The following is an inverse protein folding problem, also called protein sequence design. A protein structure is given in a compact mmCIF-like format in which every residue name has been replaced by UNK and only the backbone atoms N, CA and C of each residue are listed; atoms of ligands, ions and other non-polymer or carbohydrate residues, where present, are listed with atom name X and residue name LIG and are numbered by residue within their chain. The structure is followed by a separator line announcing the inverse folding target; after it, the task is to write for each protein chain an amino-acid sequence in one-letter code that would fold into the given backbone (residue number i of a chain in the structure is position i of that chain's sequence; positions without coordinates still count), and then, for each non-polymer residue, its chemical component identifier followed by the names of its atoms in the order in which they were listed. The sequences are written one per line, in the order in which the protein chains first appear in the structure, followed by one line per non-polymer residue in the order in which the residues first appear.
data_IF_081149934517
#
_entry.id   IF_081149934517
#
_cell.length_a   1.000
_cell.length_b   1.000
_cell.length_c   1.000
_cell.angle_alpha   90.00
_cell.angle_beta   90.00
_cell.angle_gamma   90.00
#
_symmetry.space_group_name_H-M   'P 1'
#
loop_
_entity.id
_entity.type
_entity.pdbx_description
1 polymer ?
#
# COMPACT_ATOMS: atom_id res chain seq x y z
N UNK A 1 4.55 16.04 -8.75
CA UNK A 1 3.40 15.49 -7.66
C UNK A 1 2.43 14.75 -8.63
N UNK A 2 1.98 13.58 -8.19
CA UNK A 2 1.21 12.58 -8.99
C UNK A 2 0.02 12.41 -7.44
N UNK A 3 -1.17 12.23 -8.02
CA UNK A 3 -2.25 11.71 -7.27
C UNK A 3 -3.54 10.89 -7.79
N UNK A 4 -3.33 10.13 -6.58
CA UNK A 4 -4.28 8.90 -7.19
C UNK A 4 -5.61 8.79 -6.18
N UNK A 5 -6.39 8.00 -6.49
CA UNK A 5 -7.70 7.43 -5.85
C UNK A 5 -7.60 5.80 -5.61
N UNK A 6 -7.05 5.53 -4.74
CA UNK A 6 -7.73 4.03 -4.28
C UNK A 6 -8.84 3.63 -3.76
N UNK A 7 -9.78 2.62 -4.23
CA UNK A 7 -10.97 2.21 -3.74
C UNK A 7 -10.61 1.17 -2.46
N UNK A 8 -11.01 1.14 -1.53
CA UNK A 8 -10.67 -0.38 -0.77
C UNK A 8 -11.56 -1.62 -1.17
N UNK A 9 -11.32 -2.20 -2.64
CA UNK A 9 -11.85 -3.38 -3.21
C UNK A 9 -11.52 -4.26 -2.03
N UNK A 10 -10.78 -5.00 -1.45
CA UNK A 10 -10.45 -6.05 -0.58
C UNK A 10 -11.62 -6.34 0.03
N UNK A 11 -12.50 -5.08 0.75
CA UNK A 11 -13.56 -5.34 1.50
C UNK A 11 -14.42 -5.65 0.65
N UNK A 12 -14.80 -5.57 -0.81
CA UNK A 12 -15.94 -5.98 -1.22
C UNK A 12 -15.97 -7.21 -2.07
N UNK A 13 -14.85 -8.21 -1.55
CA UNK A 13 -14.33 -9.50 -2.05
C UNK A 13 -13.73 -9.32 -3.32
N UNK A 14 -13.03 -8.11 -3.85
CA UNK A 14 -12.39 -8.41 -5.16
C UNK A 14 -10.91 -8.07 -4.94
N UNK A 15 -10.72 -9.37 -6.15
CA UNK A 15 -9.04 -9.58 -5.73
C UNK A 15 -8.18 -8.73 -7.04
N UNK A 16 -8.64 -7.97 -7.93
CA UNK A 16 -8.78 -7.45 -8.95
C UNK A 16 -9.17 -5.70 -8.74
N UNK A 17 -8.56 -4.86 -8.69
CA UNK A 17 -8.71 -3.22 -8.81
C UNK A 17 -7.89 -2.49 -9.41
N UNK A 18 -8.41 -1.05 -9.86
CA UNK A 18 -7.89 -0.37 -10.65
C UNK A 18 -7.26 0.69 -9.71
N UNK A 19 -6.00 1.69 -9.72
CA UNK A 19 -5.98 2.50 -9.34
C UNK A 19 -5.80 3.62 -9.94
N UNK A 20 -6.51 4.42 -9.82
CA UNK A 20 -6.65 5.95 -10.95
C UNK A 20 -6.40 7.03 -10.12
N UNK A 21 -5.46 8.07 -11.64
CA UNK A 21 -5.41 9.61 -11.43
C UNK A 21 -6.47 10.68 -11.64
N UNK A 22 -6.76 11.56 -10.83
CA UNK A 22 -7.28 12.62 -10.87
C UNK A 22 -8.71 12.86 -11.61
N UNK A 23 -8.29 12.63 -13.23
CA UNK A 23 -8.89 12.63 -14.62
C UNK A 23 -9.38 11.10 -14.75
N UNK A 24 -9.79 10.07 -13.41
CA UNK A 24 -10.36 8.57 -14.06
C UNK A 24 -9.41 7.88 -14.67
N UNK A 25 -8.20 8.16 -14.94
CA UNK A 25 -7.54 7.18 -16.08
C UNK A 25 -6.73 6.34 -15.25
N UNK A 26 -6.50 4.79 -15.64
CA UNK A 26 -6.06 3.95 -14.88
C UNK A 26 -4.03 4.31 -15.10
N UNK A 27 -3.71 4.44 -13.65
CA UNK A 27 -2.65 4.50 -13.56
C UNK A 27 -1.82 3.24 -13.42
N UNK A 28 -2.37 2.31 -12.11
CA UNK A 28 -2.24 0.90 -11.62
C UNK A 28 -3.05 0.02 -12.30
N UNK A 29 -3.15 -1.40 -11.80
CA UNK A 29 -3.92 -2.22 -12.02
C UNK A 29 -3.64 -3.31 -10.46
N UNK A 30 -4.44 -3.93 -9.44
CA UNK A 30 -3.69 -4.90 -9.02
C UNK A 30 -4.54 -6.18 -9.15
N UNK A 31 -3.32 -6.85 -8.90
CA UNK A 31 -4.14 -8.38 -9.12
C UNK A 31 -3.77 -9.49 -7.69
N UNK A 32 -4.89 -9.93 -7.35
CA UNK A 32 -4.52 -11.21 -5.86
C UNK A 32 -4.17 -12.00 -6.52
N UNK A 33 -3.55 -12.95 -5.76
CA UNK A 33 -3.92 -14.51 -5.57
C UNK A 33 -4.83 -14.50 -5.10
N UNK A 34 -5.89 -15.98 -5.76
CA UNK A 34 -7.13 -16.22 -5.33
C UNK A 34 -6.53 -18.08 -4.80
N UNK A 35 -7.16 -18.04 -3.41
CA UNK A 35 -6.61 -18.80 -3.15
C UNK A 35 -5.50 -19.87 -3.19
N UNK A 36 -4.22 -18.60 -2.92
CA UNK A 36 -2.97 -19.15 -3.23
C UNK A 36 -2.17 -19.20 -1.99
N UNK A 37 -1.55 -19.86 -1.34
CA UNK A 37 -0.58 -19.71 -0.02
C UNK A 37 0.80 -19.95 -0.97
N UNK A 38 1.50 -18.90 -0.42
CA UNK A 38 1.26 -17.62 0.56
C UNK A 38 0.84 -16.38 -0.66
N UNK A 39 0.27 -15.63 0.31
CA UNK A 39 -0.93 -14.76 -0.72
C UNK A 39 -0.11 -14.01 -1.14
N UNK A 40 0.12 -13.69 -2.80
CA UNK A 40 0.95 -12.68 -3.61
C UNK A 40 -0.13 -11.50 -3.72
N UNK A 41 0.32 -10.31 -4.26
CA UNK A 41 -0.35 -9.07 -5.22
C UNK A 41 0.64 -8.73 -6.10
N UNK A 42 0.29 -8.37 -7.57
CA UNK A 42 0.59 -8.11 -8.27
C UNK A 42 0.60 -7.07 -9.13
N UNK A 43 1.36 -5.71 -9.36
CA UNK A 43 0.61 -4.69 -9.87
C UNK A 43 1.61 -4.38 -11.20
N UNK A 44 0.20 -4.33 -12.28
CA UNK A 44 0.92 -3.80 -13.34
C UNK A 44 0.75 -2.15 -13.33
N UNK A 45 2.00 -1.38 -14.16
CA UNK A 45 1.73 0.19 -14.58
C UNK A 45 0.69 -0.07 -15.87
N UNK A 46 0.19 1.44 -16.18
CA UNK A 46 -1.09 1.58 -17.20
C UNK A 46 -0.55 1.00 -18.50
N UNK A 47 0.58 0.39 -19.02
CA UNK A 47 1.11 0.03 -20.11
C UNK A 47 1.05 -1.63 -19.35
N UNK A 48 0.01 -2.01 -18.62
CA UNK A 48 0.10 -3.27 -18.36
C UNK A 48 1.54 -4.43 -17.95
N UNK A 49 2.43 -3.51 -18.33
CA UNK A 49 4.10 -3.93 -17.30
C UNK A 49 3.60 -4.41 -16.07
N UNK A 50 4.11 -5.43 -15.59
CA UNK A 50 4.57 -5.71 -13.94
C UNK A 50 5.51 -5.01 -13.45
N UNK A 51 4.89 -3.97 -12.49
CA UNK A 51 6.36 -3.24 -11.59
C UNK A 51 6.37 -3.62 -9.96
N UNK A 52 5.43 -4.38 -9.72
CA UNK A 52 5.55 -4.52 -8.63
C UNK A 52 4.85 -5.83 -7.71
N UNK A 53 5.76 -7.01 -7.05
CA UNK A 53 5.45 -8.22 -6.77
C UNK A 53 5.26 -7.98 -5.11
N UNK A 54 4.29 -8.56 -4.18
CA UNK A 54 4.21 -8.33 -3.18
C UNK A 54 4.03 -9.83 -2.45
N UNK A 55 4.74 -10.12 -1.62
CA UNK A 55 4.20 -11.88 -1.28
C UNK A 55 4.30 -11.90 0.33
N UNK A 56 2.90 -12.15 0.97
CA UNK A 56 2.82 -12.29 2.25
C UNK A 56 3.84 -13.21 2.74
N UNK A 57 4.23 -13.15 3.91
CA UNK A 57 5.66 -14.16 4.87
C UNK A 57 4.24 -15.20 5.35
N UNK A 58 4.16 -16.48 5.02
CA UNK A 58 2.98 -17.39 5.39
C UNK A 58 3.90 -17.40 7.41
N UNK A 59 5.07 -17.78 7.58
CA UNK A 59 5.54 -18.20 8.62
C UNK A 59 5.68 -16.44 9.56
N UNK A 60 5.23 -16.24 9.80
CA UNK A 60 4.75 -14.57 10.88
C UNK A 60 3.90 -14.27 11.56
N UNK A 61 4.22 -14.35 12.96
CA UNK A 61 3.36 -14.32 14.02
C UNK A 61 2.41 -12.68 14.15
N UNK A 62 2.85 -11.96 13.10
CA UNK A 62 2.65 -10.29 12.60
C UNK A 62 2.57 -10.78 11.22
N UNK A 63 2.11 -9.67 10.15
CA UNK A 63 1.74 -9.52 9.11
C UNK A 63 3.32 -9.31 8.15
N UNK A 64 4.04 -10.16 7.38
CA UNK A 64 5.36 -9.32 6.74
C UNK A 64 5.02 -9.41 5.59
N UNK A 65 5.53 -8.63 4.83
CA UNK A 65 5.12 -8.39 3.30
C UNK A 65 6.55 -8.38 2.98
N UNK A 66 6.86 -8.88 1.77
CA UNK A 66 8.13 -8.66 0.78
C UNK A 66 7.39 -7.97 -0.69
N UNK A 67 8.06 -6.85 -0.49
CA UNK A 67 7.94 -6.26 -2.01
C UNK A 67 9.12 -6.06 -3.05
N UNK A 68 8.45 -6.26 -3.85
CA UNK A 68 9.80 -6.83 -5.15
C UNK A 68 9.56 -5.44 -6.49
N UNK A 69 10.20 -4.61 -6.64
CA UNK A 69 10.61 -3.70 -7.24
C UNK A 69 10.70 -4.31 -9.03
N UNK A 70 10.24 -3.47 -9.90
CA UNK A 70 10.99 -3.64 -11.41
C UNK A 70 12.28 -3.54 -11.41
N UNK A 71 13.02 -3.00 -11.15
CA UNK A 71 14.49 -2.42 -11.23
C UNK A 71 14.82 -3.18 -10.48
N UNK A 72 14.51 -4.32 -9.43
CA UNK A 72 15.00 -5.39 -8.72
C UNK A 72 15.06 -4.71 -7.73
N UNK A 73 14.82 -3.56 -6.79
CA UNK A 73 15.27 -3.07 -5.79
C UNK A 73 13.79 -4.59 -4.79
N UNK A 74 14.47 -4.34 -3.72
CA UNK A 74 13.76 -5.53 -3.01
C UNK A 74 13.73 -5.07 -1.15
N UNK A 75 11.66 -4.93 -0.49
CA UNK A 75 11.73 -4.29 0.62
C UNK A 75 11.04 -5.25 1.35
N UNK A 76 11.09 -5.01 2.80
CA UNK A 76 10.09 -5.56 3.73
C UNK A 76 9.20 -4.22 4.52
N UNK A 77 7.81 -4.68 4.15
CA UNK A 77 7.32 -4.56 5.28
C UNK A 77 6.74 -5.19 6.02
N UNK A 78 6.80 -4.86 7.21
CA UNK A 78 6.20 -5.69 8.76
C UNK A 78 5.51 -4.51 10.01
N UNK A 79 4.26 -5.25 9.97
CA UNK A 79 3.32 -4.99 10.98
C UNK A 79 3.89 -4.84 12.51
N UNK A 80 4.72 -3.97 13.40
CA UNK A 80 5.39 -4.50 14.76
C UNK A 80 4.12 -3.63 15.87
N UNK A 81 3.55 -4.20 16.76
CA UNK A 81 2.85 -4.05 18.00
C UNK A 81 3.71 -3.41 18.70
N UNK A 82 2.99 -2.67 18.94
CA UNK A 82 3.43 -1.27 20.02
C UNK A 82 2.11 -1.14 20.98
N UNK A 83 2.59 -1.12 22.48
CA UNK A 83 1.81 -1.18 23.43
C UNK A 83 0.61 -0.63 23.01
N UNK A 84 0.28 0.50 22.32
CA UNK A 84 -0.91 1.04 22.12
C UNK A 84 -1.54 1.22 20.63
N UNK A 85 -0.97 1.04 19.69
CA UNK A 85 -0.99 1.32 18.12
C UNK A 85 -0.13 0.32 17.53
N UNK A 86 -0.52 0.11 16.40
CA UNK A 86 0.47 -0.92 15.54
C UNK A 86 0.86 -0.04 14.58
N UNK A 87 2.34 -0.34 14.56
CA UNK A 87 3.21 0.37 13.25
C UNK A 87 3.55 -0.56 12.24
N UNK A 88 3.95 0.20 11.12
CA UNK A 88 4.78 -0.47 9.95
C UNK A 88 6.01 0.85 9.81
N UNK A 89 6.90 -0.52 9.38
CA UNK A 89 8.36 -0.07 9.49
C UNK A 89 8.26 -0.57 8.19
N UNK A 90 9.37 0.26 7.25
CA UNK A 90 9.70 -0.08 5.72
C UNK A 90 10.92 -0.44 6.25
N UNK A 91 11.83 -1.37 6.04
CA UNK A 91 13.35 -1.97 6.18
C UNK A 91 14.19 -1.70 5.12
N UNK A 92 15.12 -0.79 5.22
CA UNK A 92 16.06 -0.59 4.58
C UNK A 92 15.96 0.63 3.63
N UNK A 93 14.61 1.69 3.45
CA UNK A 93 14.68 2.59 2.50
C UNK A 93 14.71 3.86 3.29
N UNK A 94 15.26 3.93 4.72
CA UNK A 94 14.93 5.23 5.80
C UNK A 94 13.84 6.23 5.32
N UNK A 95 12.82 5.66 5.27
CA UNK A 95 11.39 6.76 4.85
C UNK A 95 10.80 6.11 6.56
N UNK A 96 10.61 6.99 6.98
CA UNK A 96 9.49 7.35 8.22
C UNK A 96 7.90 8.04 7.91
N UNK A 97 7.11 7.05 8.70
CA UNK A 97 5.50 6.82 8.59
C UNK A 97 5.37 7.74 9.65
N UNK A 98 4.22 8.51 9.61
CA UNK A 98 3.57 9.60 11.09
C UNK A 98 2.13 9.73 10.39
N UNK A 99 1.27 9.27 11.06
CA UNK A 99 0.05 9.91 11.09
C UNK A 99 -0.45 8.30 11.56
N UNK A 100 -1.83 7.79 11.45
CA UNK A 100 -2.71 6.90 11.46
C UNK A 100 -2.97 5.70 10.06
N UNK A 101 -1.84 5.12 9.74
CA UNK A 101 -1.63 4.18 9.22
C UNK A 101 -3.57 3.17 9.16
N UNK A 102 -4.07 3.15 10.19
CA UNK A 102 -5.33 1.99 9.75
C UNK A 102 -6.81 3.08 9.48
N UNK A 103 -6.47 4.41 9.71
CA UNK A 103 -7.65 5.59 9.19
C UNK A 103 -7.02 5.60 7.76
N UNK A 104 -5.50 5.10 7.19
CA UNK A 104 -5.37 5.54 5.96
C UNK A 104 -5.42 7.30 5.85
N UNK A 105 -4.89 7.88 7.50
CA UNK A 105 -4.16 9.19 7.29
C UNK A 105 -2.92 9.35 7.93
N UNK A 106 -1.61 9.22 7.02
CA UNK A 106 -1.00 9.52 7.25
C UNK A 106 0.13 9.80 6.21
N UNK A 107 1.35 10.30 6.50
CA UNK A 107 2.57 11.01 5.54
C UNK A 107 3.68 9.72 5.44
N UNK A 108 4.50 10.23 4.62
CA UNK A 108 6.00 9.45 4.65
C UNK A 108 7.10 10.39 4.42
N UNK A 109 7.93 10.39 5.22
CA UNK A 109 9.29 11.42 4.97
C UNK A 109 10.49 11.01 4.61
N UNK A 110 11.45 11.21 3.79
CA UNK A 110 12.42 11.06 3.46
C UNK A 110 13.68 11.22 4.88
N UNK A 111 14.96 10.50 4.73
CA UNK A 111 16.05 11.00 6.22
C UNK A 111 16.38 12.44 5.58
N UNK A 112 16.01 13.31 5.25
CA UNK A 112 15.99 14.75 5.35
C UNK A 112 14.60 15.27 5.99
N UNK A 113 13.68 14.42 6.17
CA UNK A 113 12.66 15.32 7.32
C UNK A 113 11.30 15.71 5.57
N UNK A 114 12.09 15.70 4.56
CA UNK A 114 10.90 16.13 3.57
C UNK A 114 9.87 14.83 3.22
N UNK A 115 8.43 15.85 2.84
CA UNK A 115 7.57 14.62 2.94
C UNK A 115 7.55 13.92 1.38
N UNK A 116 7.36 12.91 1.23
CA UNK A 116 7.69 12.33 0.03
C UNK A 116 6.04 11.92 -0.57
N UNK A 117 5.25 11.38 0.54
CA UNK A 117 3.79 11.05 0.35
C UNK A 117 3.18 11.02 1.20
N UNK A 118 1.46 11.68 1.02
CA UNK A 118 0.63 11.79 2.25
C UNK A 118 -0.86 10.87 1.53
N UNK A 119 -1.26 10.25 2.28
CA UNK A 119 -2.86 9.54 2.18
C UNK A 119 -3.47 9.76 3.23
N UNK A 120 -4.67 10.13 2.63
CA UNK A 120 -5.98 10.77 3.25
C UNK A 120 -7.04 10.19 2.61
N UNK A 121 -8.14 9.69 3.56
CA UNK A 121 -9.14 9.91 3.63
C UNK A 121 -9.91 11.09 4.13
N UNK A 122 -9.69 11.73 4.21
CA UNK A 122 -10.46 13.07 4.67
C UNK A 122 -11.82 13.67 3.62
N UNK A 123 -11.27 13.57 2.56
CA UNK A 123 -12.19 14.29 1.09
C UNK A 123 -13.01 13.10 0.60
N UNK A 124 -13.12 11.91 1.13
CA UNK A 124 -13.98 11.18 1.19
C UNK A 124 -14.52 9.85 2.32
N UNK A 125 -15.25 10.94 2.92
CA UNK A 125 -15.48 10.39 4.40
C UNK A 125 -17.00 9.55 4.00
N UNK A 126 -17.65 9.55 3.11
CA UNK A 126 -18.54 8.32 2.93
C UNK A 126 -18.20 7.26 2.14
N UNK A 127 -17.12 7.38 1.56
CA UNK A 127 -16.90 6.14 0.43
C UNK A 127 -15.61 5.19 1.40
N UNK A 128 -15.41 4.21 0.66
CA UNK A 128 -14.59 3.56 0.94
C UNK A 128 -12.94 3.72 -0.13
N UNK A 129 -12.73 5.43 -0.55
CA UNK A 129 -11.81 5.65 -0.84
C UNK A 129 -11.25 6.60 -0.17
N UNK A 130 -9.40 6.23 -0.35
CA UNK A 130 -8.55 7.34 0.08
C UNK A 130 -7.55 7.72 -1.29
N UNK A 131 -7.00 9.11 -1.16
CA UNK A 131 -6.32 9.74 -1.75
C UNK A 131 -4.70 9.26 -1.67
N UNK A 132 -4.15 9.17 -2.55
CA UNK A 132 -2.41 9.09 -2.44
C UNK A 132 -2.01 10.12 -3.23
N UNK A 133 -1.26 10.61 -2.66
CA UNK A 133 -0.29 11.80 -2.97
C UNK A 133 1.25 11.55 -2.80
N UNK A 134 1.41 11.87 -3.91
CA UNK A 134 3.26 10.98 -4.18
C UNK A 134 4.05 12.38 -4.92
N UNK A 135 4.72 13.50 -3.74
CA UNK A 135 5.50 14.47 -3.94
C UNK A 135 6.49 14.41 -5.19
N UNK A 136 7.50 13.08 -4.73
CA UNK A 136 8.82 12.72 -5.42
C UNK A 136 8.28 11.48 -6.55
N UNK A 137 8.66 11.89 -8.05
CA UNK A 137 7.74 10.42 -8.62
C UNK A 137 8.59 9.14 -8.34
N UNK A 138 9.56 8.97 -8.45
CA UNK A 138 10.36 8.19 -8.01
C UNK A 138 9.95 7.10 -6.95
N UNK A 139 9.12 7.62 -6.03
CA UNK A 139 8.55 6.91 -4.66
C UNK A 139 6.79 6.26 -5.13
N UNK A 140 6.50 6.75 -6.52
CA UNK A 140 5.40 6.21 -6.74
C UNK A 140 5.32 4.55 -6.74
N UNK A 141 5.76 3.64 -6.88
CA UNK A 141 5.67 2.45 -7.27
C UNK A 141 5.70 1.93 -5.65
N UNK A 142 6.71 2.07 -4.82
CA UNK A 142 6.88 2.17 -3.38
C UNK A 142 5.53 2.84 -2.37
N UNK A 143 5.31 3.58 -2.81
CA UNK A 143 4.07 4.32 -2.01
C UNK A 143 2.87 3.97 -2.25
N UNK A 144 2.63 3.73 -3.94
CA UNK A 144 1.15 1.92 -3.92
C UNK A 144 1.63 0.89 -3.50
N UNK A 145 2.97 0.11 -3.14
CA UNK A 145 2.76 -1.04 -2.67
C UNK A 145 2.75 -0.89 -1.24
N UNK A 146 2.68 -0.22 -0.59
CA UNK A 146 2.56 0.30 0.90
C UNK A 146 0.96 0.37 1.25
N UNK A 147 0.63 1.66 0.42
CA UNK A 147 -1.08 1.32 0.60
C UNK A 147 -1.92 -0.18 0.19
N UNK A 148 -1.21 -0.48 -0.56
CA UNK A 148 -2.27 -2.05 -1.14
C UNK A 148 -1.63 -3.44 0.13
N UNK A 149 -0.84 -3.02 0.37
CA UNK A 149 -0.50 -3.76 1.62
C UNK A 149 -0.97 -3.85 2.79
N UNK A 150 -1.05 -2.25 3.09
CA UNK A 150 -1.98 -1.51 4.34
C UNK A 150 -3.37 -1.85 4.39
N UNK A 151 -4.02 -1.95 3.00
CA UNK A 151 -5.07 -2.26 2.93
C UNK A 151 -5.36 -3.87 3.10
N UNK A 152 -5.04 -4.78 2.13
CA UNK A 152 -4.80 -5.95 2.83
C UNK A 152 -4.61 -6.41 3.91
N UNK A 153 -4.04 -5.90 5.06
CA UNK A 153 -3.72 -6.17 6.51
C UNK A 153 -5.39 -6.10 7.08
N UNK A 154 -5.60 -4.42 6.84
CA UNK A 154 -7.21 -3.94 7.34
C UNK A 154 -8.21 -4.61 6.85
N UNK A 155 -7.94 -5.60 5.79
CA UNK A 155 -9.16 -6.22 5.38
C UNK A 155 -9.13 -7.63 6.12
N UNK A 156 -7.99 -8.48 6.12
CA UNK A 156 -7.39 -9.63 7.56
C UNK A 156 -7.97 -9.14 9.01
N UNK A 157 -7.68 -8.37 9.57
CA UNK A 157 -8.19 -7.62 10.43
C UNK A 157 -9.67 -7.65 10.80
N UNK A 158 -10.33 -7.17 10.05
CA UNK A 158 -11.53 -6.90 9.94
C UNK A 158 -12.50 -7.95 9.20
N UNK A 159 -11.92 -9.12 8.90
CA UNK A 159 -12.42 -10.47 9.10
C UNK A 159 -11.91 -11.54 10.02
N UNK A 160 -11.55 -11.38 10.57
CA UNK A 160 -10.60 -12.23 12.37
C UNK A 160 -11.86 -11.89 13.37
N UNK A 161 -12.84 -10.97 12.93
CA UNK A 161 -13.58 -10.66 13.83
C UNK A 161 -15.12 -11.08 13.56
#
# INVERSE_FOLDING_TARGET
MRTYQVKQKFRLGGERFDIKDELGNVEYQVEGSFLKIPKTFTIYDKNGQEVIHITKKTISFLPKFVVELKDGDRFFIHKKLTLFRDKYDIEDLGLRVQGNIWDLEFKLFDDRDQIVAEISKELFHLTSTYQVSVYEDEYADLVISLCVAIDYVEMLEAGAN
#
